data_IF_474224955973
#
_entry.id   IF_474224955973
#
_cell.length_a   1.000
_cell.length_b   1.000
_cell.length_c   1.000
_cell.angle_alpha   90.00
_cell.angle_beta   90.00
_cell.angle_gamma   90.00
#
_symmetry.space_group_name_H-M   'P 1'
#
loop_
_entity.id
_entity.type
_entity.pdbx_description
1 polymer ?
#
# COMPACT_ATOMS: atom_id res chain seq x y z
N UNK A 1 40.60 29.88 -15.78
CA UNK A 1 39.13 30.57 -14.99
C UNK A 1 38.42 30.04 -16.37
N UNK A 2 38.39 30.30 -17.66
CA UNK A 2 36.86 30.13 -18.41
C UNK A 2 36.57 28.69 -18.60
N UNK A 3 37.46 27.58 -18.54
CA UNK A 3 37.39 26.17 -18.72
C UNK A 3 36.89 25.68 -17.22
N UNK A 4 37.08 26.35 -16.93
CA UNK A 4 36.27 25.32 -15.00
C UNK A 4 35.02 26.24 -14.84
N UNK A 5 34.61 27.60 -15.26
CA UNK A 5 33.40 28.56 -15.57
C UNK A 5 32.32 27.34 -16.48
N UNK A 6 33.03 27.11 -17.60
CA UNK A 6 32.18 25.88 -18.80
C UNK A 6 31.57 25.00 -18.03
N UNK A 7 32.78 24.18 -17.23
CA UNK A 7 32.35 22.85 -16.77
C UNK A 7 31.73 22.87 -15.34
N UNK A 8 31.70 23.80 -14.53
CA UNK A 8 30.48 24.02 -13.66
C UNK A 8 29.66 24.57 -14.32
N UNK A 9 29.02 24.97 -15.12
CA UNK A 9 28.17 25.55 -16.15
C UNK A 9 26.87 24.31 -16.10
N UNK A 10 27.87 23.65 -17.55
CA UNK A 10 27.57 22.26 -17.69
C UNK A 10 26.92 21.61 -16.48
N UNK A 11 27.68 21.43 -15.70
CA UNK A 11 27.58 20.34 -14.22
C UNK A 11 25.99 21.12 -13.60
N UNK A 12 25.82 22.54 -13.71
CA UNK A 12 24.50 22.84 -12.91
C UNK A 12 23.57 22.50 -13.55
N UNK A 13 23.33 22.85 -14.89
CA UNK A 13 22.44 22.55 -16.05
C UNK A 13 21.95 21.58 -15.91
N UNK A 14 23.16 20.25 -15.79
CA UNK A 14 22.80 18.53 -15.46
C UNK A 14 21.85 18.08 -14.71
N UNK A 15 22.56 18.82 -13.53
CA UNK A 15 21.92 19.17 -11.88
C UNK A 15 20.08 19.51 -12.12
N UNK A 16 19.89 20.76 -12.86
CA UNK A 16 18.43 21.63 -13.24
C UNK A 16 17.74 20.71 -13.81
N UNK A 17 18.17 19.90 -15.28
CA UNK A 17 17.87 18.86 -15.60
C UNK A 17 17.36 17.91 -15.05
N UNK A 18 18.51 17.28 -14.16
CA UNK A 18 17.96 15.95 -13.43
C UNK A 18 17.08 16.44 -12.37
N UNK A 19 16.80 17.52 -11.45
CA UNK A 19 15.78 17.58 -11.09
C UNK A 19 14.36 18.36 -11.52
N UNK A 20 14.70 18.80 -12.45
CA UNK A 20 13.22 19.13 -13.23
C UNK A 20 12.75 17.80 -13.77
N UNK A 21 13.29 17.01 -14.01
CA UNK A 21 12.35 15.40 -14.86
C UNK A 21 11.64 15.39 -13.52
N UNK A 22 12.62 15.03 -12.68
CA UNK A 22 11.88 14.61 -10.90
C UNK A 22 11.08 15.09 -10.89
N UNK A 23 10.11 16.52 -11.08
CA UNK A 23 9.30 17.27 -10.97
C UNK A 23 7.70 16.86 -11.84
N UNK A 24 7.81 16.06 -12.80
CA UNK A 24 7.32 16.01 -13.91
C UNK A 24 6.31 14.76 -13.27
N UNK A 25 5.17 14.58 -13.43
CA UNK A 25 4.37 13.55 -12.69
C UNK A 25 4.06 12.58 -13.79
N UNK A 26 3.83 11.81 -13.64
CA UNK A 26 4.16 10.53 -14.63
C UNK A 26 2.47 10.30 -14.75
N UNK A 27 1.88 10.11 -16.23
CA UNK A 27 1.01 10.04 -16.76
C UNK A 27 0.18 8.75 -16.00
N UNK A 28 -1.13 8.46 -15.24
CA UNK A 28 -1.27 7.13 -14.95
C UNK A 28 -1.69 6.23 -15.96
N UNK A 29 -1.63 4.41 -15.29
CA UNK A 29 -1.93 4.27 -16.59
C UNK A 29 -3.14 4.03 -16.99
N UNK A 30 -3.53 3.28 -17.91
CA UNK A 30 -4.75 2.84 -18.38
C UNK A 30 -5.89 2.70 -17.56
N UNK A 31 -7.16 3.24 -17.50
CA UNK A 31 -8.21 2.94 -16.72
C UNK A 31 -8.34 1.13 -16.63
N UNK A 32 -8.88 0.79 -15.50
CA UNK A 32 -9.27 -0.46 -15.72
C UNK A 32 -10.47 -1.18 -16.54
N UNK A 33 -10.03 -2.15 -17.25
CA UNK A 33 -11.06 -2.31 -18.29
C UNK A 33 -12.86 -2.67 -18.04
N UNK A 34 -12.60 -3.40 -16.85
CA UNK A 34 -13.94 -3.93 -15.70
C UNK A 34 -14.33 -2.04 -14.99
N UNK A 35 -15.58 -2.33 -14.90
CA UNK A 35 -16.11 -1.64 -13.91
C UNK A 35 -16.76 -2.74 -12.42
N UNK A 36 -16.41 -1.91 -11.28
CA UNK A 36 -17.08 -2.06 -9.97
C UNK A 36 -18.90 -2.35 -10.34
N UNK A 37 -19.30 -3.90 -9.78
CA UNK A 37 -20.56 -4.22 -10.35
C UNK A 37 -21.38 -3.21 -9.26
N UNK A 38 -22.60 -3.91 -9.00
CA UNK A 38 -23.35 -4.29 -7.88
C UNK A 38 -22.37 -4.56 -6.59
N UNK A 39 -22.25 -4.22 -5.46
CA UNK A 39 -21.85 -4.78 -4.62
C UNK A 39 -23.20 -5.40 -3.77
N UNK A 40 -22.58 -6.62 -3.22
CA UNK A 40 -23.47 -7.41 -1.98
C UNK A 40 -22.78 -6.46 -0.49
N UNK A 41 -24.02 -6.68 0.23
CA UNK A 41 -23.51 -6.26 1.55
C UNK A 41 -23.76 -7.18 2.48
N UNK A 42 -23.70 -6.84 3.80
CA UNK A 42 -23.78 -8.03 4.37
C UNK A 42 -24.25 -6.72 6.23
N UNK A 43 -25.08 -6.77 6.98
CA UNK A 43 -24.86 -5.85 8.31
C UNK A 43 -23.57 -5.79 9.02
N UNK A 44 -23.02 -4.76 9.44
CA UNK A 44 -21.88 -4.50 10.29
C UNK A 44 -22.40 -5.72 12.00
N UNK A 45 -21.35 -6.52 11.87
CA UNK A 45 -21.21 -7.57 12.85
C UNK A 45 -21.12 -6.83 14.21
N UNK A 46 -22.06 -7.45 15.25
CA UNK A 46 -22.25 -7.30 16.85
C UNK A 46 -21.05 -7.17 17.42
N UNK A 47 -20.89 -6.55 18.47
CA UNK A 47 -19.13 -7.08 19.82
C UNK A 47 -17.79 -6.30 19.20
N UNK A 48 -18.16 -5.59 18.26
CA UNK A 48 -16.86 -5.14 17.90
C UNK A 48 -16.34 -4.08 18.73
N UNK A 49 -14.82 -4.32 19.21
CA UNK A 49 -13.99 -2.65 19.61
C UNK A 49 -15.01 -1.66 19.52
N UNK A 50 -14.98 -0.84 20.56
CA UNK A 50 -15.92 0.76 20.37
C UNK A 50 -15.30 1.41 18.99
N UNK A 51 -13.88 1.78 19.01
CA UNK A 51 -12.96 2.79 18.27
C UNK A 51 -13.50 1.78 16.94
N UNK A 52 -13.28 0.46 16.79
CA UNK A 52 -13.55 -0.33 15.25
C UNK A 52 -15.39 -0.30 15.23
N UNK A 53 -15.84 -0.68 15.88
CA UNK A 53 -16.99 0.12 15.24
C UNK A 53 -17.91 1.24 14.44
N UNK A 54 -17.28 2.52 15.87
CA UNK A 54 -16.84 3.92 15.15
C UNK A 54 -16.86 4.20 13.62
N UNK A 55 -15.44 3.20 13.63
CA UNK A 55 -14.80 3.32 12.05
C UNK A 55 -15.86 2.89 11.03
N UNK A 56 -16.22 1.86 11.59
CA UNK A 56 -16.83 0.38 10.32
C UNK A 56 -18.45 1.94 9.94
N UNK A 57 -18.88 1.97 11.06
CA UNK A 57 -20.36 3.20 10.89
C UNK A 57 -19.46 4.39 10.22
N UNK A 58 -18.61 4.94 10.20
CA UNK A 58 -18.48 6.29 9.51
C UNK A 58 -18.07 5.52 8.08
N UNK A 59 -17.30 4.92 8.02
CA UNK A 59 -16.81 4.21 6.36
C UNK A 59 -17.93 3.78 5.75
N UNK A 60 -19.04 2.98 6.28
CA UNK A 60 -19.96 2.26 5.38
C UNK A 60 -21.65 2.38 5.94
N UNK A 61 -21.46 2.88 7.57
CA UNK A 61 -22.69 2.17 7.79
C UNK A 61 -23.18 1.02 8.20
N UNK A 62 -24.62 0.71 7.98
CA UNK A 62 -24.71 -0.19 9.00
C UNK A 62 -24.61 -1.61 7.76
N UNK A 63 -24.38 -1.50 6.75
CA UNK A 63 -23.99 -2.04 5.59
C UNK A 63 -22.76 -1.93 5.15
N UNK A 64 -21.95 -3.81 5.09
CA UNK A 64 -21.07 -3.61 4.93
C UNK A 64 -20.31 -4.15 3.55
N UNK A 65 -20.12 -4.23 2.60
CA UNK A 65 -19.87 -4.09 1.27
C UNK A 65 -18.76 -5.68 1.17
N UNK A 66 -19.24 -6.72 0.33
CA UNK A 66 -18.80 -7.53 0.04
C UNK A 66 -17.42 -7.37 -0.89
N UNK A 67 -16.27 -7.16 -0.49
CA UNK A 67 -15.15 -7.15 -1.74
C UNK A 67 -14.38 -8.31 -1.48
N UNK A 68 -14.26 -9.16 -3.02
CA UNK A 68 -13.42 -10.25 -2.96
C UNK A 68 -11.98 -10.16 -4.10
N UNK A 69 -12.22 -9.08 -4.70
CA UNK A 69 -10.89 -8.40 -5.36
C UNK A 69 -10.81 -7.20 -5.38
N UNK A 70 -9.61 -6.47 -5.92
CA UNK A 70 -9.53 -5.34 -5.61
C UNK A 70 -8.52 -4.70 -6.49
N UNK A 71 -8.45 -4.03 -7.60
CA UNK A 71 -7.61 -3.03 -8.69
C UNK A 71 -6.84 -1.08 -8.12
N UNK A 72 -6.28 -1.23 -7.83
CA UNK A 72 -5.80 -0.18 -7.11
C UNK A 72 -4.71 0.22 -7.82
N UNK A 73 -4.82 1.95 -9.11
CA UNK A 73 -4.29 2.33 -9.71
C UNK A 73 -3.79 4.15 -8.96
N UNK A 74 -2.69 4.60 -9.45
CA UNK A 74 -2.44 5.67 -8.83
C UNK A 74 -0.83 6.34 -8.95
N UNK A 75 -0.69 7.27 -7.97
CA UNK A 75 0.79 8.00 -8.54
C UNK A 75 1.78 7.46 -6.98
N UNK A 76 2.60 7.84 -6.90
CA UNK A 76 3.11 7.38 -5.95
C UNK A 76 4.32 8.36 -5.46
N UNK A 77 4.92 8.59 -4.68
CA UNK A 77 6.39 9.58 -4.48
C UNK A 77 7.26 8.32 -3.37
N UNK A 78 7.99 7.81 -4.42
CA UNK A 78 9.11 6.76 -3.49
C UNK A 78 10.57 7.44 -3.08
N UNK A 79 11.16 6.95 -1.89
CA UNK A 79 12.52 7.31 -2.03
C UNK A 79 13.21 6.26 -1.41
N UNK A 80 14.23 4.91 -2.43
CA UNK A 80 14.44 4.42 -2.52
C UNK A 80 15.91 4.75 -2.07
N UNK A 81 16.82 5.84 -1.95
CA UNK A 81 17.89 6.06 -1.56
C UNK A 81 17.70 7.47 -1.63
N UNK A 82 16.83 7.81 -0.41
CA UNK A 82 16.67 9.60 -0.06
C UNK A 82 16.01 10.35 -0.78
N UNK A 83 16.24 9.84 -2.04
CA UNK A 83 15.94 11.46 -3.49
C UNK A 83 14.24 10.47 -3.78
N UNK A 84 13.34 11.78 -3.81
CA UNK A 84 12.07 11.46 -4.03
C UNK A 84 11.92 11.23 -5.19
N UNK A 85 11.28 10.03 -6.01
CA UNK A 85 11.23 9.74 -7.58
C UNK A 85 9.60 9.66 -7.47
N UNK A 86 8.97 10.21 -8.65
CA UNK A 86 7.34 10.72 -8.55
C UNK A 86 7.23 9.11 -9.52
N UNK A 87 6.26 8.39 -9.39
CA UNK A 87 5.94 6.69 -9.19
C UNK A 87 4.68 6.88 -10.00
N UNK A 88 4.42 6.07 -10.69
CA UNK A 88 2.74 5.63 -11.26
C UNK A 88 2.45 3.73 -10.70
N UNK A 89 1.57 3.20 -10.09
CA UNK A 89 1.22 2.26 -9.57
C UNK A 89 -0.09 1.76 -10.49
N UNK A 90 -0.01 0.08 -10.24
CA UNK A 90 -0.97 -0.81 -10.41
C UNK A 90 -0.92 -1.62 -9.03
N UNK A 91 -2.03 -2.12 -8.76
CA UNK A 91 -1.64 -3.09 -7.76
C UNK A 91 -3.19 -3.87 -7.76
N UNK A 92 -3.11 -5.12 -7.68
CA UNK A 92 -3.73 -6.12 -8.03
C UNK A 92 -3.95 -6.98 -6.95
N UNK A 93 -5.63 -7.18 -6.06
CA UNK A 93 -5.23 -7.92 -5.24
C UNK A 93 -6.80 -9.07 -5.01
N UNK A 94 -6.19 -10.35 -4.47
CA UNK A 94 -7.55 -11.04 -4.33
C UNK A 94 -7.56 -11.19 -2.32
N UNK A 95 -8.57 -10.67 -2.31
CA UNK A 95 -8.29 -9.58 -0.65
C UNK A 95 -7.80 -10.80 0.42
N UNK A 96 -6.94 -10.59 1.25
CA UNK A 96 -6.94 -11.44 1.69
C UNK A 96 -5.98 -12.96 1.90
N UNK A 97 -5.80 -12.76 0.73
CA UNK A 97 -5.16 -14.01 0.05
C UNK A 97 -3.63 -13.35 -0.98
N UNK A 98 -3.88 -12.81 -1.86
CA UNK A 98 -2.42 -12.84 -2.55
C UNK A 98 -2.50 -11.30 -3.11
N UNK A 99 -1.82 -10.70 -3.46
CA UNK A 99 -1.54 -9.69 -4.31
C UNK A 99 -0.49 -9.45 -5.33
N UNK A 100 -0.36 -8.51 -6.19
CA UNK A 100 0.76 -8.31 -7.32
C UNK A 100 0.43 -6.85 -7.67
N UNK A 101 1.96 -6.10 -6.99
CA UNK A 101 2.14 -4.65 -7.25
C UNK A 101 2.66 -4.80 -8.35
N UNK A 102 2.42 -3.79 -9.32
CA UNK A 102 3.48 -3.13 -10.69
C UNK A 102 4.46 -1.77 -10.27
N UNK A 103 4.97 -1.12 -10.34
CA UNK A 103 5.53 -0.02 -10.23
C UNK A 103 6.07 0.77 -10.98
N UNK A 104 6.41 1.92 -11.58
CA UNK A 104 7.23 2.51 -12.38
C UNK A 104 7.53 3.68 -11.78
N UNK A 105 9.07 3.87 -11.45
CA UNK A 105 9.78 5.69 -11.12
C UNK A 105 9.61 6.14 -12.30
N UNK A 106 9.90 7.41 -12.73
CA UNK A 106 9.73 7.59 -14.30
C UNK A 106 10.96 9.30 -13.79
N UNK A 107 11.11 9.70 -14.97
CA UNK A 107 12.24 11.03 -14.89
C UNK A 107 11.33 11.49 -16.13
N UNK A 108 11.52 12.33 -16.22
CA UNK A 108 10.20 13.51 -17.63
C UNK A 108 9.04 12.65 -17.25
N UNK A 109 8.61 11.88 -16.72
CA UNK A 109 7.04 11.04 -16.73
C UNK A 109 7.65 10.13 -17.87
N UNK A 110 8.94 9.34 -17.98
CA UNK A 110 9.09 8.12 -18.80
C UNK A 110 9.60 7.33 -17.72
N UNK A 111 9.24 5.82 -17.91
CA UNK A 111 9.98 4.86 -16.56
C UNK A 111 11.22 4.73 -16.81
N UNK A 112 11.95 4.68 -16.19
CA UNK A 112 13.28 4.33 -15.93
C UNK A 112 13.62 2.88 -14.92
N UNK A 113 12.76 2.97 -14.16
CA UNK A 113 12.90 1.64 -12.81
C UNK A 113 11.50 1.42 -12.21
N UNK A 114 11.58 -0.03 -12.75
CA UNK A 114 10.50 -0.67 -12.65
C UNK A 114 10.55 -1.92 -11.79
N UNK A 115 9.86 -2.07 -10.91
CA UNK A 115 9.22 -3.25 -9.69
C UNK A 115 7.86 -4.04 -9.71
N UNK A 116 8.38 -5.14 -9.89
CA UNK A 116 7.07 -6.21 -10.06
C UNK A 116 7.25 -7.08 -8.63
N UNK A 117 6.30 -6.96 -7.50
CA UNK A 117 5.86 -7.74 -6.84
C UNK A 117 5.24 -8.22 -6.06
N UNK A 118 4.84 -9.19 -5.38
CA UNK A 118 3.79 -9.76 -5.04
C UNK A 118 3.70 -11.04 -3.89
N UNK A 119 2.37 -11.52 -3.69
CA UNK A 119 2.43 -12.44 -2.55
C UNK A 119 1.33 -13.56 -3.39
N UNK A 120 1.80 -14.64 -3.57
CA UNK A 120 0.91 -15.17 -4.22
C UNK A 120 0.99 -16.65 -3.51
N UNK A 121 -0.06 -17.61 -3.56
CA UNK A 121 0.01 -18.79 -2.57
C UNK A 121 1.14 -19.21 -1.62
N UNK A 122 0.97 -17.75 -0.81
CA UNK A 122 1.79 -17.96 0.45
C UNK A 122 3.20 -17.67 0.19
N UNK A 123 4.14 -17.27 -1.27
CA UNK A 123 5.25 -17.03 -1.34
C UNK A 123 5.32 -15.91 -1.68
N UNK A 124 6.39 -14.93 -1.54
CA UNK A 124 6.45 -13.54 -1.75
C UNK A 124 7.99 -13.54 -3.25
N UNK A 125 7.79 -12.67 -4.22
CA UNK A 125 8.45 -12.23 -5.00
C UNK A 125 8.70 -10.70 -5.10
N UNK A 126 9.88 -10.54 -5.48
CA UNK A 126 10.25 -9.38 -5.67
C UNK A 126 11.22 -8.95 -7.13
N UNK A 127 10.80 -8.38 -8.17
CA UNK A 127 11.89 -8.34 -9.39
C UNK A 127 12.23 -6.43 -9.31
N UNK A 128 13.12 -6.37 -9.43
CA UNK A 128 13.90 -4.94 -9.99
C UNK A 128 14.93 -5.38 -10.88
N UNK A 129 15.25 -3.82 -11.58
CA UNK A 129 16.65 -3.71 -12.01
C UNK A 129 17.73 -3.83 -11.18
N UNK A 130 17.08 -3.85 -10.06
CA UNK A 130 18.77 -3.76 -9.07
C UNK A 130 18.90 -5.46 -8.02
N UNK A 131 17.85 -5.97 -8.30
CA UNK A 131 17.89 -7.27 -7.67
C UNK A 131 16.80 -7.83 -7.91
N UNK A 132 16.54 -9.17 -7.25
CA UNK A 132 15.38 -9.89 -7.21
C UNK A 132 15.41 -11.15 -5.86
N UNK A 133 14.04 -11.09 -5.43
CA UNK A 133 14.33 -12.93 -4.44
C UNK A 133 12.69 -13.28 -4.67
N UNK A 134 12.65 -14.42 -3.75
CA UNK A 134 11.65 -15.38 -4.31
C UNK A 134 11.72 -16.13 -2.71
N UNK A 135 10.41 -16.42 -2.33
CA UNK A 135 9.74 -17.31 -1.53
C UNK A 135 11.03 -17.54 0.01
N UNK A 136 11.13 -16.15 0.34
CA UNK A 136 11.73 -16.17 1.86
C UNK A 136 11.50 -16.18 2.91
N UNK A 137 11.08 -16.64 3.84
CA UNK A 137 10.97 -16.44 5.36
C UNK A 137 10.09 -15.04 5.48
N UNK A 138 10.97 -14.44 5.94
CA UNK A 138 11.31 -12.71 6.22
C UNK A 138 10.40 -12.17 5.39
N UNK A 139 10.31 -12.11 4.11
CA UNK A 139 9.58 -11.45 2.89
C UNK A 139 8.38 -12.20 2.61
N UNK A 140 8.12 -13.06 3.40
CA UNK A 140 7.01 -13.65 2.88
C UNK A 140 5.82 -13.02 4.08
N UNK A 141 6.70 -12.83 5.37
CA UNK A 141 6.46 -12.19 6.32
C UNK A 141 5.64 -11.05 6.00
N UNK A 142 6.71 -10.20 5.22
CA UNK A 142 6.74 -8.32 5.01
C UNK A 142 5.31 -8.10 3.53
N UNK A 143 5.58 -9.71 2.59
CA UNK A 143 4.25 -9.18 1.70
C UNK A 143 3.37 -9.59 2.19
N UNK A 144 2.87 -10.63 3.35
CA UNK A 144 1.32 -10.86 4.20
C UNK A 144 1.05 -9.92 4.62
N UNK A 145 1.91 -9.10 5.34
CA UNK A 145 1.66 -7.89 6.12
C UNK A 145 0.96 -6.65 4.98
N UNK A 146 1.67 -6.77 3.83
CA UNK A 146 1.48 -5.70 2.97
C UNK A 146 -0.19 -6.01 2.42
N UNK A 147 -0.26 -7.26 2.24
CA UNK A 147 -2.13 -7.49 1.80
C UNK A 147 -3.01 -7.23 2.81
N UNK A 148 -2.60 -6.90 4.14
CA UNK A 148 -3.32 -6.62 5.15
C UNK A 148 -3.45 -5.17 6.03
N UNK A 149 -1.88 -4.52 5.16
CA UNK A 149 -2.62 -3.00 5.46
C UNK A 149 -3.13 -2.33 4.30
N UNK A 150 -2.92 -3.00 3.46
CA UNK A 150 -3.36 -2.31 2.22
C UNK A 150 -5.02 -2.43 2.23
N UNK A 151 -5.15 -3.17 2.52
CA UNK A 151 -6.71 -3.46 3.25
C UNK A 151 -7.50 -2.34 3.91
N UNK A 152 -6.39 -1.06 4.34
CA UNK A 152 -6.99 -0.14 4.65
C UNK A 152 -7.58 0.84 3.90
N UNK A 153 -7.62 0.89 2.79
CA UNK A 153 -8.28 1.04 1.47
C UNK A 153 -9.57 0.31 1.26
N UNK A 154 -9.69 -1.18 2.30
CA UNK A 154 -11.12 -1.42 1.32
C UNK A 154 -11.19 -2.78 2.60
N UNK A 155 -11.54 -2.01 3.70
CA UNK A 155 -11.65 -2.12 5.37
C UNK A 155 -12.79 -3.48 5.51
N UNK A 156 -13.63 -3.69 4.74
CA UNK A 156 -14.63 -4.62 5.25
C UNK A 156 -14.02 -5.90 4.76
N UNK A 157 -12.65 -6.19 4.09
CA UNK A 157 -12.15 -7.64 4.45
C UNK A 157 -11.70 -7.96 5.74
N UNK A 158 -11.30 -7.10 6.50
CA UNK A 158 -10.84 -7.11 8.19
C UNK A 158 -12.07 -8.23 8.93
N UNK A 159 -13.51 -8.14 8.17
CA UNK A 159 -14.65 -8.54 8.88
C UNK A 159 -15.21 -9.10 8.05
N UNK A 160 -14.94 -9.48 6.59
CA UNK A 160 -15.69 -10.82 6.02
C UNK A 160 -14.54 -12.01 6.02
N UNK A 161 -13.70 -11.56 6.46
CA UNK A 161 -12.47 -13.08 6.55
C UNK A 161 -12.61 -13.64 7.89
N UNK A 162 -12.91 -14.79 8.01
CA UNK A 162 -12.89 -15.52 9.21
C UNK A 162 -11.67 -15.83 10.23
N UNK A 163 -10.92 -15.65 8.99
CA UNK A 163 -9.15 -15.80 9.90
C UNK A 163 -8.90 -14.52 10.73
N UNK A 164 -9.76 -13.62 10.42
CA UNK A 164 -9.07 -11.96 11.00
C UNK A 164 -9.87 -12.01 12.24
N UNK A 165 -9.88 -11.09 13.06
CA UNK A 165 -10.01 -10.87 14.40
C UNK A 165 -9.62 -9.56 15.13
N UNK A 166 -10.51 -9.02 15.54
CA UNK A 166 -10.38 -7.11 16.66
C UNK A 166 -10.25 -7.57 17.87
N UNK A 167 -8.95 -6.92 18.78
CA UNK A 167 -9.23 -6.94 20.48
C UNK A 167 -9.25 -5.82 20.75
N UNK A 168 -9.83 -5.30 21.88
CA UNK A 168 -9.99 -3.64 22.33
C UNK A 168 -8.65 -3.57 22.79
N UNK A 169 -8.18 -2.35 22.96
CA UNK A 169 -7.05 -1.78 23.86
C UNK A 169 -7.71 -0.89 24.62
N UNK A 170 -8.27 0.54 24.18
CA UNK A 170 -8.66 1.32 24.78
C UNK A 170 -9.45 2.38 23.86
N UNK A 171 -10.04 3.36 24.05
CA UNK A 171 -11.17 3.81 22.90
C UNK A 171 -10.62 4.44 21.56
N UNK A 172 -9.81 4.22 21.43
CA UNK A 172 -8.48 5.14 20.24
C UNK A 172 -7.74 3.64 19.53
N UNK A 173 -7.62 2.51 20.10
CA UNK A 173 -6.81 1.97 20.08
C UNK A 173 -7.21 0.49 20.17
N UNK A 174 -7.35 -0.65 18.80
CA UNK A 174 -7.45 -1.98 18.90
C UNK A 174 -6.75 -2.70 18.25
N UNK A 175 -6.43 -3.89 18.30
CA UNK A 175 -5.36 -5.05 17.79
C UNK A 175 -6.13 -5.37 16.65
N UNK A 176 -5.67 -5.54 15.70
CA UNK A 176 -5.82 -6.60 14.53
C UNK A 176 -5.07 -7.76 14.34
N UNK A 177 -5.78 -9.06 14.31
CA UNK A 177 -4.89 -10.32 14.33
C UNK A 177 -5.29 -10.55 12.60
N UNK A 178 -4.41 -11.05 11.71
CA UNK A 178 -4.07 -11.44 11.26
C UNK A 178 -3.30 -12.87 10.60
N UNK A 179 -3.98 -13.57 9.83
CA UNK A 179 -3.19 -15.45 9.73
C UNK A 179 -1.88 -15.02 9.02
N UNK A 180 -0.83 -15.42 9.43
CA UNK A 180 0.44 -15.88 8.18
C UNK A 180 0.79 -17.58 8.61
N UNK A 181 0.91 -17.80 7.62
CA UNK A 181 1.08 -19.60 7.93
C UNK A 181 0.56 -20.20 9.55
N UNK A 182 0.98 -21.19 10.23
CA UNK A 182 0.02 -21.71 11.16
C UNK A 182 0.13 -20.52 12.57
N UNK A 183 0.49 -19.18 12.06
CA UNK A 183 0.65 -18.14 13.40
C UNK A 183 -0.71 -17.38 13.03
N UNK A 184 -0.61 -16.10 13.54
CA UNK A 184 -0.96 -14.70 13.85
C UNK A 184 -0.05 -14.11 13.99
N UNK A 185 -0.28 -12.69 12.83
CA UNK A 185 0.45 -11.53 13.13
C UNK A 185 -0.66 -10.57 13.43
N UNK A 186 -0.36 -9.42 14.07
CA UNK A 186 -0.90 -8.45 14.72
C UNK A 186 -0.50 -7.32 14.34
N UNK A 187 -1.69 -6.45 13.98
CA UNK A 187 -0.98 -4.74 14.15
C UNK A 187 -1.87 -4.22 15.03
N UNK A 188 -1.27 -3.15 15.60
CA UNK A 188 -1.68 -1.99 16.48
C UNK A 188 -2.45 -1.00 15.42
N UNK A 189 -3.66 -0.70 16.02
CA UNK A 189 -4.50 0.30 14.47
C UNK A 189 -4.83 1.18 15.77
N UNK A 190 -4.66 2.19 15.41
CA UNK A 190 -4.88 3.70 15.93
C UNK A 190 -6.10 4.37 15.53
N UNK A 191 -7.22 4.93 15.57
CA UNK A 191 -8.19 5.63 15.26
C UNK A 191 -7.91 7.20 15.90
N UNK A 192 -8.40 8.01 14.80
CA UNK A 192 -8.33 9.41 14.76
C UNK A 192 -10.06 9.93 16.16
N UNK A 193 -10.31 10.36 16.99
CA UNK A 193 -10.72 9.94 18.12
C UNK A 193 -11.72 11.32 17.68
N UNK A 194 -11.57 12.60 16.11
CA UNK A 194 -12.50 12.96 15.94
C UNK A 194 -13.27 13.13 14.79
N UNK A 195 -12.36 12.29 13.85
CA UNK A 195 -12.99 11.47 12.66
C UNK A 195 -13.84 10.47 12.46
N UNK A 196 -12.85 9.16 13.62
CA UNK A 196 -13.02 7.82 13.78
C UNK A 196 -12.81 7.15 12.29
N UNK A 197 -11.67 7.60 11.51
CA UNK A 197 -11.35 7.21 10.97
C UNK A 197 -9.50 6.38 11.47
N UNK A 198 -9.20 5.62 10.70
CA UNK A 198 -7.53 5.38 11.43
C UNK A 198 -6.83 5.83 10.83
N UNK A 199 -5.94 6.41 11.34
CA UNK A 199 -4.43 7.50 11.81
C UNK A 199 -3.64 6.63 11.14
N UNK A 200 -2.97 5.49 12.00
CA UNK A 200 -2.18 4.65 12.14
C UNK A 200 -2.08 2.88 11.85
N UNK A 201 -1.76 2.49 11.10
CA UNK A 201 -1.49 1.49 11.72
C UNK A 201 0.03 0.24 12.14
N UNK A 202 0.29 -0.24 12.70
CA UNK A 202 2.15 -0.08 13.36
C UNK A 202 2.27 -1.88 13.60
N UNK A 203 2.85 -2.62 13.28
CA UNK A 203 3.56 -3.80 12.74
C UNK A 203 4.83 -4.28 13.24
N UNK A 204 4.99 -5.12 13.56
CA UNK A 204 6.91 -5.64 13.06
C UNK A 204 6.73 -6.19 12.79
N UNK A 205 7.85 -5.94 11.72
CA UNK A 205 8.11 -6.76 9.81
C UNK A 205 9.10 -6.70 9.38
N UNK A 206 9.70 -7.86 8.89
CA UNK A 206 10.98 -8.07 8.21
C UNK A 206 10.97 -7.00 7.03
N UNK A 207 12.17 -6.41 6.56
CA UNK A 207 12.68 -5.79 5.53
C UNK A 207 12.93 -5.95 4.62
N UNK A 208 14.13 -7.45 5.08
CA UNK A 208 15.04 -7.61 4.30
C UNK A 208 15.19 -9.22 4.07
N UNK A 209 15.34 -9.95 2.88
CA UNK A 209 15.62 -11.22 3.36
C UNK A 209 16.81 -12.00 3.84
N UNK A 210 16.68 -13.22 4.44
CA UNK A 210 18.17 -13.67 4.50
C UNK A 210 17.70 -13.67 6.13
N UNK A 211 18.68 -14.93 6.57
CA UNK A 211 18.86 -15.19 8.28
C UNK A 211 19.09 -14.09 8.84
N UNK A 212 18.85 -14.03 10.52
CA UNK A 212 19.77 -13.04 10.97
C UNK A 212 19.17 -11.66 11.12
N UNK A 213 17.97 -11.34 10.26
CA UNK A 213 17.36 -10.35 10.12
C UNK A 213 16.61 -9.86 11.24
N UNK A 214 15.83 -8.88 11.57
CA UNK A 214 15.20 -8.62 12.66
C UNK A 214 14.29 -7.74 12.24
N UNK A 215 12.82 -8.08 13.16
CA UNK A 215 11.91 -7.10 12.71
C UNK A 215 12.05 -5.86 12.96
N UNK A 216 11.63 -4.74 12.12
CA UNK A 216 11.52 -3.31 12.28
C UNK A 216 9.73 -2.72 12.74
N UNK A 217 9.39 -2.15 13.29
CA UNK A 217 8.48 -1.32 13.45
C UNK A 217 8.14 -0.80 12.13
N UNK A 218 6.95 -1.23 11.39
CA UNK A 218 6.44 -0.91 9.75
C UNK A 218 5.56 0.13 10.14
N UNK A 219 5.37 1.13 10.18
CA UNK A 219 3.84 2.06 10.24
C UNK A 219 3.05 3.12 9.20
N UNK A 220 2.10 2.25 8.47
CA UNK A 220 1.02 2.62 7.63
C UNK A 220 0.57 3.90 8.36
N UNK A 221 0.52 4.92 7.50
CA UNK A 221 -0.42 6.38 7.85
C UNK A 221 -1.69 6.85 7.07
N UNK A 222 -2.85 7.11 6.89
CA UNK A 222 -3.24 7.96 6.26
C UNK A 222 -3.02 9.00 6.16
N UNK A 223 -2.49 10.01 4.61
CA UNK A 223 -2.13 11.02 4.74
C UNK A 223 -2.94 12.01 4.39
N UNK A 224 -3.25 13.24 4.52
CA UNK A 224 -4.29 14.41 4.07
C UNK A 224 -3.96 14.28 3.03
N UNK A 225 -5.11 14.40 2.22
CA UNK A 225 -6.00 14.48 0.60
C UNK A 225 -7.29 14.09 -0.08
N UNK A 226 -7.45 13.80 -1.04
CA UNK A 226 -8.46 13.64 -1.69
C UNK A 226 -8.82 12.01 -0.91
N UNK A 227 -10.37 12.10 -0.90
CA UNK A 227 -10.85 10.64 -0.37
C UNK A 227 -11.15 9.79 -2.15
N UNK A 228 -10.97 8.49 -1.54
CA UNK A 228 -11.46 7.41 -2.82
C UNK A 228 -13.04 7.48 -2.93
N UNK A 229 -13.21 7.56 -4.49
CA UNK A 229 -14.25 7.91 -5.12
C UNK A 229 -15.61 7.26 -3.96
N UNK A 230 -16.89 8.05 -3.91
CA UNK A 230 -17.78 7.30 -3.28
C UNK A 230 -17.51 7.03 -1.57
N UNK A 231 -16.38 7.07 -1.41
CA UNK A 231 -16.21 6.91 0.52
C UNK A 231 -15.68 7.85 0.93
N UNK A 232 -15.15 8.12 2.39
CA UNK A 232 -15.02 8.58 3.07
C UNK A 232 -13.66 8.12 3.49
N UNK A 233 -12.69 7.21 3.31
CA UNK A 233 -11.13 6.62 3.58
C UNK A 233 -10.64 7.66 2.12
N UNK A 234 -9.23 8.00 3.27
CA UNK A 234 -8.21 8.89 2.36
C UNK A 234 -8.07 8.29 1.22
N UNK A 235 -7.45 8.82 0.34
CA UNK A 235 -7.01 8.05 -1.59
C UNK A 235 -5.38 7.66 -1.29
N UNK A 236 -5.07 8.46 -0.10
CA UNK A 236 -3.79 8.68 0.04
C UNK A 236 -2.83 7.91 1.40
N UNK A 237 -2.00 7.42 1.59
CA UNK A 237 -1.38 6.79 2.00
C UNK A 237 0.14 6.46 2.20
N UNK A 238 1.14 6.26 3.43
CA UNK A 238 2.33 6.62 3.43
C UNK A 238 2.86 5.44 3.99
N UNK A 239 3.68 4.69 4.06
CA UNK A 239 4.56 3.42 4.80
C UNK A 239 6.35 4.12 5.17
N UNK A 240 6.64 3.74 6.42
CA UNK A 240 7.38 4.23 7.14
C UNK A 240 8.15 3.13 7.81
N UNK A 241 9.37 2.82 7.92
CA UNK A 241 10.35 2.19 8.36
C UNK A 241 10.50 3.06 9.58
N UNK A 242 10.36 2.44 11.41
CA UNK A 242 10.97 3.45 12.56
C UNK A 242 12.51 4.00 12.37
N UNK A 243 13.23 2.80 11.84
CA UNK A 243 14.76 3.26 11.70
C UNK A 243 15.07 4.22 10.43
N UNK A 244 14.13 4.70 9.90
CA UNK A 244 14.23 5.72 9.07
C UNK A 244 13.98 7.17 9.28
N UNK A 245 12.70 6.87 10.07
CA UNK A 245 11.98 8.17 10.40
C UNK A 245 11.27 9.24 9.80
N UNK A 246 10.97 8.52 8.20
CA UNK A 246 10.25 9.32 7.47
C UNK A 246 9.73 8.10 6.49
N UNK A 247 8.31 8.50 5.83
CA UNK A 247 8.16 7.89 4.94
C UNK A 247 8.94 7.76 3.71
N UNK A 248 9.12 6.25 3.26
CA UNK A 248 9.91 5.80 2.31
C UNK A 248 8.79 6.25 0.88
N UNK A 249 7.83 5.66 0.98
CA UNK A 249 6.86 5.64 0.09
C UNK A 249 5.54 6.24 0.25
N UNK A 250 4.62 7.27 -0.51
CA UNK A 250 3.54 7.58 -0.37
C UNK A 250 2.77 7.40 -1.36
N UNK A 251 1.74 7.29 -1.12
CA UNK A 251 0.71 6.61 -2.55
C UNK A 251 -0.12 7.22 -2.40
N UNK A 252 -1.04 7.90 -3.43
CA UNK A 252 -2.08 8.36 -3.79
C UNK A 252 -2.90 7.54 -5.53
N UNK A 253 -4.04 6.60 -4.75
CA UNK A 253 -5.00 6.46 -5.29
C UNK A 253 -6.08 7.32 -6.60
N UNK A 254 -5.84 7.35 -7.24
CA UNK A 254 -6.83 7.80 -8.44
C UNK A 254 -8.02 7.11 -9.02
N UNK A 255 -7.65 6.09 -9.05
CA UNK A 255 -8.86 4.26 -9.60
C UNK A 255 -8.93 3.39 -8.42
N UNK A 256 -10.29 3.16 -8.19
CA UNK A 256 -10.02 1.84 -7.02
C UNK A 256 -11.37 1.24 -8.05
N UNK A 257 -11.31 -0.03 -8.09
CA UNK A 257 -12.61 -1.26 -9.01
C UNK A 257 -12.48 -2.47 -7.95
N UNK A 258 -13.53 -2.35 -7.16
CA UNK A 258 -14.07 -3.77 -6.85
C UNK A 258 -14.31 -4.94 -7.45
N UNK A 259 -14.25 -6.07 -7.13
CA UNK A 259 -14.94 -7.44 -7.29
C UNK A 259 -14.80 -7.15 -9.11
N UNK A 260 -13.56 -6.86 -9.66
CA UNK A 260 -13.59 -7.16 -10.93
C UNK A 260 -12.56 -8.29 -11.23
N UNK A 261 -12.58 -9.21 -12.18
CA UNK A 261 -12.08 -10.12 -12.77
C UNK A 261 -10.37 -9.69 -12.81
N UNK A 262 -9.61 -10.21 -11.51
CA UNK A 262 -7.89 -9.96 -11.42
C UNK A 262 -7.22 -11.19 -11.65
N UNK A 263 -7.77 -12.47 -12.35
CA UNK A 263 -6.90 -13.50 -12.46
C UNK A 263 -5.72 -13.67 -13.52
N UNK A 264 -6.02 -12.69 -14.56
CA UNK A 264 -5.25 -12.60 -15.52
C UNK A 264 -3.93 -11.63 -15.46
N UNK A 265 -4.27 -10.72 -13.78
CA UNK A 265 -3.47 -9.97 -13.40
C UNK A 265 -2.10 -10.48 -12.40
N UNK A 266 -2.81 -10.76 -11.53
CA UNK A 266 -2.35 -11.23 -10.90
C UNK A 266 -0.83 -12.58 -11.21
N UNK A 267 -1.57 -13.24 -12.48
CA UNK A 267 -0.66 -14.18 -13.03
C UNK A 267 0.43 -13.66 -14.10
N UNK A 268 0.06 -12.42 -14.18
CA UNK A 268 0.99 -11.42 -15.71
C UNK A 268 2.15 -10.14 -15.00
N UNK A 269 3.06 -10.47 -15.21
CA UNK A 269 3.92 -9.31 -15.04
C UNK A 269 3.34 -8.30 -16.14
N UNK A 270 3.68 -6.96 -15.13
CA UNK A 270 3.55 -5.85 -15.38
C UNK A 270 1.48 -5.03 -16.01
N UNK A 271 1.41 -4.10 -16.50
CA UNK A 271 -0.12 -3.48 -16.24
C UNK A 271 -0.36 -4.29 -17.89
#
# INVERSE_FOLDING_TARGET
MKVFIIIATVLLVILLLGWLGLQVKPKPFAPYPEKTPELKTIPLPAGLPAPVERFYKTVYGDEIPVIETVVLKGQASISPFGVKLPARFIFVHNTGRDYRHYFEATWFGIPFLKVDEGYIDGESFFESPMGSYYDDYNTNQGANLAVWAEAGLFPSVWLTDERVRWEPIDDRTALLYVPFEDQEENFVVRFDPETGLIDTMEVMRFRDPGEGQKKILWITRNEPGPTLPGSKLSASGSATWLDQGKPWAIFTTGEINYNVNVSKYIQQRGP
#
